data_IF_141059800543
#
_entry.id   IF_141059800543
#
_cell.length_a   1.000
_cell.length_b   1.000
_cell.length_c   1.000
_cell.angle_alpha   90.00
_cell.angle_beta   90.00
_cell.angle_gamma   90.00
#
_symmetry.space_group_name_H-M   'P 1'
#
loop_
_entity.id
_entity.type
_entity.pdbx_description
1 polymer ?
#
# COMPACT_ATOMS: atom_id res chain seq x y z
N UNK A 1 -72.09 39.28 -16.79
CA UNK A 1 -72.56 40.73 -15.99
C UNK A 1 -72.33 41.03 -14.89
N UNK A 2 -71.62 42.68 -15.09
CA UNK A 2 -71.23 43.04 -16.46
C UNK A 2 -69.13 43.96 -15.64
N UNK A 3 -68.65 44.25 -16.79
CA UNK A 3 -68.07 45.44 -17.67
C UNK A 3 -67.02 45.60 -16.45
N UNK A 4 -66.19 45.84 -16.96
CA UNK A 4 -65.10 46.67 -17.90
C UNK A 4 -64.90 47.76 -17.16
N UNK A 5 -63.76 48.42 -17.64
CA UNK A 5 -63.23 49.43 -17.74
C UNK A 5 -61.93 49.76 -17.69
N UNK A 6 -61.29 50.44 -18.89
CA UNK A 6 -59.99 50.34 -19.89
C UNK A 6 -58.96 51.64 -19.29
N UNK A 7 -57.64 51.46 -18.79
CA UNK A 7 -56.22 52.21 -19.40
C UNK A 7 -55.77 53.74 -18.87
N UNK A 8 -54.99 54.01 -18.88
CA UNK A 8 -54.02 53.86 -19.97
C UNK A 8 -52.60 54.13 -19.49
N UNK A 9 -51.63 53.10 -20.38
CA UNK A 9 -50.15 53.47 -20.60
C UNK A 9 -49.62 54.63 -20.12
N UNK A 10 -48.06 54.79 -19.65
CA UNK A 10 -47.20 55.41 -19.09
C UNK A 10 -46.10 54.36 -19.57
N UNK A 11 -45.28 54.64 -20.52
CA UNK A 11 -43.80 53.68 -21.07
C UNK A 11 -42.89 54.51 -20.29
N UNK A 12 -41.99 54.16 -19.34
CA UNK A 12 -40.96 54.36 -18.67
C UNK A 12 -39.27 53.60 -19.08
N UNK A 13 -38.99 53.84 -19.45
CA UNK A 13 -37.18 53.66 -19.93
C UNK A 13 -36.47 53.22 -19.11
N UNK A 14 -36.23 51.75 -18.33
CA UNK A 14 -35.28 51.32 -17.70
C UNK A 14 -34.26 51.45 -18.21
N UNK A 15 -33.21 51.35 -17.62
CA UNK A 15 -31.82 51.39 -18.67
C UNK A 15 -31.69 50.11 -17.40
N UNK A 16 -31.52 48.97 -18.02
CA UNK A 16 -30.36 47.79 -17.79
C UNK A 16 -29.11 48.43 -17.58
N UNK A 17 -28.74 48.52 -16.36
CA UNK A 17 -27.09 48.25 -15.49
C UNK A 17 -26.68 46.89 -15.47
N UNK A 18 -25.96 45.83 -16.69
CA UNK A 18 -25.43 45.11 -16.41
C UNK A 18 -24.28 45.02 -15.70
N UNK A 19 -24.29 44.49 -14.24
CA UNK A 19 -23.26 44.84 -13.36
C UNK A 19 -22.17 42.80 -13.41
N UNK A 20 -21.57 43.20 -14.12
CA UNK A 20 -21.04 42.15 -14.74
C UNK A 20 -20.63 41.67 -13.11
N UNK A 21 -20.56 40.59 -12.51
CA UNK A 21 -19.96 40.12 -11.40
C UNK A 21 -19.23 39.10 -11.99
N UNK A 22 -18.10 39.61 -12.04
CA UNK A 22 -16.98 38.76 -11.87
C UNK A 22 -16.71 37.86 -10.36
N UNK A 23 -17.15 36.30 -10.79
CA UNK A 23 -17.13 35.38 -9.36
C UNK A 23 -15.60 35.40 -9.58
N UNK A 24 -14.97 36.23 -8.97
CA UNK A 24 -13.51 35.56 -8.17
C UNK A 24 -13.92 33.97 -7.85
N UNK A 25 -13.59 32.93 -8.58
CA UNK A 25 -13.40 31.73 -7.76
C UNK A 25 -12.07 31.45 -6.99
N UNK A 26 -12.88 31.75 -5.53
CA UNK A 26 -11.41 32.03 -4.09
C UNK A 26 -10.85 30.03 -4.54
N UNK A 27 -10.30 29.93 -5.14
CA UNK A 27 -9.78 28.27 -4.59
C UNK A 27 -9.23 28.48 -3.23
N UNK A 28 -10.41 27.42 -2.87
CA UNK A 28 -9.61 27.27 -1.46
C UNK A 28 -8.37 26.20 -1.74
N UNK A 29 -7.26 27.20 -0.85
CA UNK A 29 -6.18 26.53 -0.83
C UNK A 29 -6.64 25.35 0.27
N UNK A 30 -5.90 24.32 -0.27
CA UNK A 30 -6.26 23.14 0.86
C UNK A 30 -4.96 23.10 1.66
N UNK A 31 -4.64 22.98 2.68
CA UNK A 31 -3.49 23.07 3.69
C UNK A 31 -3.15 21.40 3.13
N UNK A 32 -2.34 20.76 2.81
CA UNK A 32 -1.85 19.38 2.77
C UNK A 32 -0.79 19.21 3.90
N UNK A 33 -1.52 18.01 4.84
CA UNK A 33 -0.68 17.26 6.03
C UNK A 33 0.78 16.26 4.89
N UNK A 34 1.72 16.92 5.66
CA UNK A 34 2.52 15.88 4.74
C UNK A 34 2.97 14.63 5.65
N UNK A 35 3.84 14.05 4.86
CA UNK A 35 4.06 12.68 6.04
C UNK A 35 5.55 12.11 5.64
N UNK A 36 6.62 11.67 6.88
CA UNK A 36 7.18 12.00 6.82
C UNK A 36 8.39 10.55 5.63
N UNK A 37 9.31 10.85 4.81
CA UNK A 37 9.88 10.27 3.42
C UNK A 37 10.27 9.12 4.51
N UNK A 38 11.02 9.34 5.91
CA UNK A 38 11.21 7.91 6.67
C UNK A 38 9.98 7.44 6.70
N UNK A 39 9.28 7.86 6.76
CA UNK A 39 7.89 6.68 7.47
C UNK A 39 7.52 6.17 5.65
N UNK A 40 7.17 6.61 4.60
CA UNK A 40 7.19 6.14 3.85
C UNK A 40 7.76 5.43 3.07
N UNK A 41 9.47 5.29 3.06
CA UNK A 41 9.99 4.15 2.34
C UNK A 41 10.27 3.52 3.62
N UNK A 42 10.00 3.27 4.80
CA UNK A 42 9.54 2.20 5.86
C UNK A 42 8.76 1.42 5.18
N UNK A 43 7.69 1.74 4.77
CA UNK A 43 6.65 0.84 4.56
C UNK A 43 6.54 0.12 3.60
N UNK A 44 7.63 -0.14 2.67
CA UNK A 44 7.84 -0.57 1.43
C UNK A 44 8.71 -1.98 2.10
N UNK A 45 8.09 -3.14 0.92
CA UNK A 45 8.69 -3.77 1.23
C UNK A 45 8.63 -5.33 0.15
N UNK A 46 9.29 -6.17 -0.07
CA UNK A 46 9.62 -7.04 -1.09
C UNK A 46 9.25 -8.38 -0.68
N UNK A 47 8.75 -9.77 -1.26
CA UNK A 47 8.99 -10.64 -0.82
C UNK A 47 10.44 -11.61 -1.57
N UNK A 48 11.17 -12.69 -1.22
CA UNK A 48 11.98 -13.55 -1.31
C UNK A 48 11.80 -14.53 -1.01
N UNK A 49 12.60 -15.78 -1.09
CA UNK A 49 12.43 -17.20 -1.30
C UNK A 49 13.70 -18.20 -0.31
N UNK A 50 14.12 -17.08 0.23
CA UNK A 50 15.45 -17.78 1.10
C UNK A 50 15.43 -19.09 1.61
N UNK A 51 14.02 -19.05 2.49
CA UNK A 51 13.69 -20.24 2.79
C UNK A 51 13.40 -21.70 1.95
N UNK A 52 12.73 -21.20 1.24
CA UNK A 52 12.84 -21.97 0.01
C UNK A 52 14.33 -22.45 -0.96
N UNK A 53 15.27 -21.49 -0.56
CA UNK A 53 16.57 -22.54 -0.92
C UNK A 53 17.35 -21.33 -1.56
N UNK A 54 16.98 -20.53 -2.38
CA UNK A 54 17.20 -19.35 -2.85
C UNK A 54 18.76 -18.83 -1.99
N UNK A 55 19.56 -18.69 -2.63
CA UNK A 55 21.05 -18.08 -1.69
C UNK A 55 20.53 -16.52 -1.55
N UNK A 56 20.82 -16.28 -0.29
CA UNK A 56 20.79 -15.31 0.48
C UNK A 56 21.73 -14.43 -0.16
N UNK A 57 22.67 -14.66 -0.39
CA UNK A 57 23.70 -13.87 -1.14
C UNK A 57 23.11 -13.51 -2.51
N UNK A 58 22.31 -13.89 -3.20
CA UNK A 58 22.33 -13.32 -4.58
C UNK A 58 21.21 -12.27 -4.76
N UNK A 59 20.67 -12.03 -3.27
CA UNK A 59 19.87 -10.89 -2.78
C UNK A 59 20.60 -9.49 -2.25
N UNK A 60 21.56 -9.10 -1.98
CA UNK A 60 22.24 -8.43 -1.18
C UNK A 60 22.60 -7.26 -2.29
N UNK A 61 22.88 -7.70 -3.87
CA UNK A 61 22.97 -6.08 -4.57
C UNK A 61 21.29 -5.86 -4.81
N UNK A 62 20.33 -6.97 -5.32
CA UNK A 62 18.98 -6.65 -5.88
C UNK A 62 18.56 -5.58 -4.70
N UNK A 63 18.43 -5.79 -3.19
CA UNK A 63 17.87 -5.18 -2.10
C UNK A 63 18.47 -3.83 -1.94
N UNK A 64 20.17 -4.13 -2.12
CA UNK A 64 20.58 -2.44 -2.14
C UNK A 64 20.38 -1.64 -3.20
N UNK A 65 19.99 -1.86 -4.26
CA UNK A 65 19.53 -0.88 -5.29
C UNK A 65 18.17 -0.54 -5.43
N UNK A 66 17.47 -1.51 -5.21
CA UNK A 66 16.01 -0.94 -4.52
C UNK A 66 15.68 0.07 -3.47
N UNK A 67 16.95 -0.54 -2.49
CA UNK A 67 16.91 0.66 -1.49
C UNK A 67 15.39 0.83 -0.68
N UNK A 68 14.73 -0.60 -0.56
CA UNK A 68 13.55 -1.21 0.23
C UNK A 68 14.24 -1.76 1.49
N UNK A 69 13.90 -1.50 2.53
CA UNK A 69 13.72 -1.81 3.61
C UNK A 69 13.37 -2.83 4.32
N UNK A 70 12.41 -3.64 4.05
CA UNK A 70 11.97 -4.77 4.38
C UNK A 70 11.71 -6.16 3.58
N UNK A 71 11.69 -7.20 4.16
CA UNK A 71 11.71 -8.24 3.44
C UNK A 71 10.65 -9.28 3.91
N UNK A 72 9.81 -10.33 3.31
CA UNK A 72 9.12 -11.16 4.01
C UNK A 72 9.50 -12.49 3.34
N UNK A 73 9.86 -13.48 4.06
CA UNK A 73 10.81 -15.09 4.05
C UNK A 73 9.97 -15.83 5.27
N UNK A 74 9.87 -16.33 5.36
CA UNK A 74 10.70 -17.79 5.97
C UNK A 74 11.32 -17.85 7.28
N UNK A 75 11.73 -18.75 8.10
CA UNK A 75 12.72 -18.44 9.17
C UNK A 75 13.40 -19.85 8.98
N UNK A 76 13.68 -20.62 8.86
CA UNK A 76 14.38 -22.07 8.23
C UNK A 76 15.51 -21.92 7.96
N UNK A 77 15.79 -20.89 7.01
CA UNK A 77 17.25 -20.66 6.35
C UNK A 77 18.06 -18.93 7.20
N UNK A 78 17.53 -19.01 8.85
CA UNK A 78 17.91 -17.98 9.16
C UNK A 78 19.26 -17.50 9.59
N UNK A 79 20.36 -18.26 9.07
CA UNK A 79 21.61 -17.59 8.80
C UNK A 79 22.00 -16.68 7.50
N UNK A 80 21.25 -17.50 6.73
CA UNK A 80 21.15 -16.09 5.22
C UNK A 80 20.43 -15.82 5.72
N UNK A 81 19.01 -15.31 5.91
CA UNK A 81 18.16 -13.71 5.92
C UNK A 81 18.97 -12.90 7.28
N UNK A 82 19.60 -13.24 8.15
CA UNK A 82 20.50 -12.49 9.04
C UNK A 82 21.61 -12.01 8.33
N UNK A 83 22.25 -13.18 7.38
CA UNK A 83 23.59 -12.33 6.47
C UNK A 83 22.59 -11.44 5.72
N UNK A 84 21.86 -11.61 4.98
CA UNK A 84 21.23 -10.65 4.04
C UNK A 84 20.67 -9.16 4.79
N UNK A 85 20.25 -9.45 5.86
CA UNK A 85 19.78 -7.99 6.80
C UNK A 85 20.92 -7.83 7.14
N UNK A 86 22.06 -7.73 7.58
CA UNK A 86 23.30 -7.37 8.15
C UNK A 86 23.99 -6.76 7.19
N UNK A 87 24.03 -7.52 5.92
CA UNK A 87 24.78 -6.50 4.42
C UNK A 87 23.84 -5.35 3.77
N UNK A 88 22.63 -5.42 4.18
CA UNK A 88 21.73 -4.78 3.26
C UNK A 88 20.71 -3.27 4.47
N UNK A 89 20.80 -3.77 5.48
CA UNK A 89 19.63 -3.38 6.55
C UNK A 89 18.63 -3.40 6.21
N UNK A 90 17.87 -4.38 5.88
CA UNK A 90 16.70 -4.51 5.69
C UNK A 90 16.04 -5.83 6.97
N UNK A 91 14.97 -5.62 7.07
CA UNK A 91 14.35 -6.54 8.29
C UNK A 91 13.13 -7.24 7.55
N UNK A 92 13.04 -8.36 8.49
CA UNK A 92 12.02 -9.49 8.46
C UNK A 92 10.83 -9.31 8.69
N UNK A 93 9.90 -9.08 7.95
CA UNK A 93 8.58 -10.12 8.10
C UNK A 93 8.71 -11.81 8.30
N UNK A 94 8.70 -12.41 9.55
CA UNK A 94 9.08 -13.71 9.82
C UNK A 94 7.29 -14.16 9.55
N UNK A 95 7.05 -14.79 7.93
CA UNK A 95 6.14 -15.86 7.79
C UNK A 95 6.55 -17.03 8.80
N UNK A 96 5.27 -17.17 8.83
CA UNK A 96 5.06 -18.50 10.07
C UNK A 96 4.02 -19.79 9.18
N UNK A 97 4.43 -21.00 9.58
CA UNK A 97 3.92 -21.56 8.34
C UNK A 97 2.88 -22.64 9.27
N UNK A 98 2.52 -22.48 10.20
CA UNK A 98 2.13 -23.30 11.32
C UNK A 98 2.89 -23.75 12.38
N UNK A 99 2.56 -25.50 13.16
CA UNK A 99 3.71 -26.11 13.93
C UNK A 99 4.18 -25.66 14.93
N UNK A 100 4.89 -25.41 15.43
CA UNK A 100 5.64 -25.22 16.85
C UNK A 100 5.45 -24.01 17.18
N UNK A 101 4.94 -23.09 17.93
CA UNK A 101 4.73 -21.62 18.26
C UNK A 101 6.31 -21.55 19.40
N UNK A 102 6.48 -22.55 20.34
CA UNK A 102 7.89 -22.00 21.03
C UNK A 102 9.11 -21.43 20.00
N UNK A 103 9.08 -22.69 18.73
CA UNK A 103 10.03 -22.54 17.79
C UNK A 103 10.17 -21.27 16.99
N UNK A 104 8.87 -20.65 17.08
CA UNK A 104 8.95 -19.37 15.89
C UNK A 104 9.24 -17.81 17.35
N UNK A 105 9.24 -18.71 18.51
CA UNK A 105 9.36 -17.78 19.40
C UNK A 105 11.01 -17.62 19.57
N UNK A 106 11.18 -18.67 19.25
CA UNK A 106 13.00 -18.98 19.42
C UNK A 106 13.15 -18.17 18.52
N UNK A 107 13.48 -18.39 17.23
CA UNK A 107 13.26 -17.66 16.01
C UNK A 107 13.42 -16.41 15.97
N UNK A 108 11.91 -15.92 16.44
CA UNK A 108 11.96 -14.14 16.83
C UNK A 108 12.53 -13.90 17.60
N UNK A 109 13.67 -14.34 18.61
CA UNK A 109 14.56 -14.15 19.72
C UNK A 109 15.91 -13.98 18.52
N UNK A 110 15.78 -14.69 17.92
CA UNK A 110 17.15 -14.21 17.15
C UNK A 110 17.52 -13.58 16.47
N UNK A 111 16.05 -13.51 15.58
CA UNK A 111 16.15 -12.21 14.26
C UNK A 111 16.07 -10.74 15.50
N UNK A 112 15.25 -10.63 16.39
CA UNK A 112 15.42 -9.70 17.34
C UNK A 112 16.78 -9.18 17.74
N UNK A 113 17.63 -9.95 18.15
CA UNK A 113 18.59 -9.89 18.58
C UNK A 113 19.73 -9.61 17.89
N UNK A 114 19.40 -9.66 16.11
CA UNK A 114 20.40 -9.32 15.47
C UNK A 114 19.65 -8.49 14.69
N UNK A 115 18.92 -7.23 15.35
CA UNK A 115 18.20 -6.63 14.86
C UNK A 115 17.58 -6.14 13.35
N UNK A 116 17.24 -7.73 12.78
CA UNK A 116 16.79 -7.76 11.65
C UNK A 116 15.09 -8.21 11.75
N UNK A 117 14.24 -8.00 12.66
CA UNK A 117 13.23 -8.90 12.62
C UNK A 117 12.23 -7.55 12.69
N UNK A 118 11.42 -7.26 11.52
CA UNK A 118 10.08 -6.36 11.84
C UNK A 118 9.16 -6.67 12.26
N UNK A 119 8.20 -7.83 12.04
CA UNK A 119 7.07 -8.41 12.34
C UNK A 119 7.00 -9.96 12.68
N UNK A 120 5.87 -10.63 12.73
CA UNK A 120 5.29 -11.73 12.82
C UNK A 120 4.31 -11.98 11.83
N UNK A 121 4.27 -12.69 10.54
CA UNK A 121 3.20 -12.92 9.99
C UNK A 121 2.85 -14.58 10.12
N UNK A 122 0.89 -14.44 10.44
CA UNK A 122 0.62 -15.76 10.68
C UNK A 122 0.68 -16.17 9.66
N UNK A 123 -0.14 -17.99 9.05
CA UNK A 123 -0.03 -18.71 8.42
C UNK A 123 -0.50 -17.73 6.85
N UNK A 124 0.68 -18.64 5.73
CA UNK A 124 0.51 -18.25 4.08
C UNK A 124 -0.95 -18.44 3.76
N UNK A 125 -1.89 -18.04 3.33
CA UNK A 125 -2.75 -18.55 2.40
C UNK A 125 -3.09 -19.71 3.04
N UNK A 126 -3.73 -20.21 4.03
CA UNK A 126 -4.61 -21.32 4.26
C UNK A 126 -5.66 -21.87 3.53
N UNK A 127 -6.22 -21.09 2.96
CA UNK A 127 -7.59 -21.35 1.95
C UNK A 127 -6.64 -22.18 0.78
N UNK A 128 -5.05 -21.91 -0.03
CA UNK A 128 -4.73 -22.88 -0.57
C UNK A 128 -3.66 -23.97 -0.15
N UNK A 129 -3.04 -23.34 0.98
CA UNK A 129 -2.09 -23.79 1.82
C UNK A 129 -2.52 -24.23 3.51
N UNK A 130 -3.25 -25.11 3.53
CA UNK A 130 -3.70 -25.60 4.94
C UNK A 130 -2.74 -26.08 5.74
N UNK A 131 -2.41 -25.71 7.25
CA UNK A 131 -2.11 -26.11 7.83
C UNK A 131 -2.20 -27.27 9.07
N UNK A 132 -1.29 -27.67 9.45
CA UNK A 132 -1.39 -28.75 10.94
C UNK A 132 -0.79 -27.97 12.23
N UNK A 133 -1.87 -27.65 12.71
CA UNK A 133 -1.89 -27.54 14.35
C UNK A 133 -2.42 -28.23 15.63
N UNK A 134 -1.55 -28.58 16.23
CA UNK A 134 -1.99 -29.26 17.68
C UNK A 134 -2.60 -30.89 16.54
N UNK A 135 -1.86 -31.54 16.09
CA UNK A 135 -2.39 -32.78 15.38
C UNK A 135 -3.66 -32.52 14.54
N UNK A 136 -4.31 -31.27 14.22
CA UNK A 136 -5.75 -31.14 13.21
C UNK A 136 -5.23 -30.06 12.26
N UNK A 137 -5.34 -30.54 11.05
CA UNK A 137 -5.36 -30.15 9.93
C UNK A 137 -6.01 -29.12 9.47
N UNK A 138 -6.20 -27.78 9.23
CA UNK A 138 -6.92 -26.86 8.98
C UNK A 138 -7.24 -25.60 7.86
N UNK A 139 -7.81 -25.36 7.16
CA UNK A 139 -7.98 -24.81 6.05
C UNK A 139 -8.49 -24.97 5.14
N UNK A 140 -8.50 -24.65 3.39
CA UNK A 140 -8.79 -24.75 2.07
C UNK A 140 -10.17 -24.94 2.79
N UNK A 141 -10.98 -25.73 2.12
CA UNK A 141 -12.68 -26.28 2.15
C UNK A 141 -12.83 -26.94 3.81
N UNK A 142 -11.78 -26.88 4.62
CA UNK A 142 -12.17 -27.95 5.77
C UNK A 142 -12.11 -26.61 7.09
N UNK A 143 -12.17 -27.43 8.02
CA UNK A 143 -12.42 -25.76 9.50
C UNK A 143 -11.39 -25.25 9.72
N UNK A 144 -11.65 -24.39 10.05
CA UNK A 144 -10.14 -22.94 10.04
C UNK A 144 -9.99 -22.87 11.66
N UNK A 145 -10.72 -23.94 12.31
CA UNK A 145 -9.97 -23.90 13.60
C UNK A 145 -8.78 -23.78 13.81
N UNK A 146 -8.07 -24.90 13.94
CA UNK A 146 -6.97 -25.08 13.88
C UNK A 146 -5.75 -23.80 13.15
N UNK A 147 -6.41 -23.19 12.01
CA UNK A 147 -5.59 -21.70 12.03
C UNK A 147 -5.68 -20.54 12.62
N UNK A 148 -7.27 -20.50 13.19
CA UNK A 148 -7.45 -19.48 14.28
C UNK A 148 -6.72 -19.58 15.61
N UNK A 149 -6.61 -21.37 15.85
CA UNK A 149 -6.06 -21.43 17.80
C UNK A 149 -4.40 -21.24 17.09
N UNK A 150 -3.88 -21.65 15.63
CA UNK A 150 -2.42 -21.51 16.13
C UNK A 150 -2.47 -19.51 15.98
N UNK A 151 -2.94 -19.12 15.15
CA UNK A 151 -2.90 -17.44 14.99
C UNK A 151 -2.85 -16.59 16.41
N UNK A 152 -3.92 -17.00 17.04
CA UNK A 152 -4.46 -16.63 18.66
C UNK A 152 -3.30 -17.09 19.42
N UNK A 153 -2.99 -18.50 19.47
CA UNK A 153 -1.31 -18.77 20.07
C UNK A 153 -0.51 -18.02 20.00
N UNK A 154 0.33 -17.58 18.28
CA UNK A 154 1.52 -16.82 18.05
C UNK A 154 0.94 -15.77 18.71
N UNK A 155 -0.02 -14.70 18.47
CA UNK A 155 -0.25 -13.48 18.88
C UNK A 155 -0.26 -13.57 20.43
N UNK A 156 -0.63 -14.36 21.27
CA UNK A 156 -0.19 -14.67 22.75
C UNK A 156 1.64 -14.78 23.30
N UNK A 157 1.81 -15.89 22.31
CA UNK A 157 3.34 -16.05 22.40
C UNK A 157 4.50 -14.72 22.33
N UNK A 158 3.68 -13.79 21.21
CA UNK A 158 4.75 -12.94 20.98
C UNK A 158 4.56 -11.87 22.58
N UNK A 159 3.17 -11.30 22.54
CA UNK A 159 2.77 -10.75 23.27
C UNK A 159 3.05 -10.34 25.02
N UNK A 160 3.32 -12.22 25.31
CA UNK A 160 4.02 -12.05 26.45
C UNK A 160 5.58 -12.65 26.70
N UNK A 161 6.61 -12.35 25.55
CA UNK A 161 7.78 -12.64 25.77
C UNK A 161 8.31 -11.11 25.56
N UNK A 162 8.83 -10.39 26.55
CA UNK A 162 8.97 -9.18 26.90
C UNK A 162 9.94 -9.13 25.73
N UNK A 163 11.44 -9.74 25.30
CA UNK A 163 11.79 -8.90 24.30
C UNK A 163 11.48 -9.46 22.72
N UNK A 164 9.83 -9.30 22.77
CA UNK A 164 9.03 -9.48 21.38
C UNK A 164 7.86 -8.71 21.51
N UNK A 165 7.60 -8.76 22.20
CA UNK A 165 6.34 -7.71 22.65
C UNK A 165 5.67 -6.69 21.95
N UNK A 166 6.89 -5.76 21.37
CA UNK A 166 6.54 -4.35 20.98
C UNK A 166 6.22 -4.88 19.46
N UNK A 167 7.08 -5.61 18.49
CA UNK A 167 7.19 -6.68 17.62
C UNK A 167 5.94 -6.74 17.17
N UNK A 168 4.96 -5.80 16.08
CA UNK A 168 3.93 -6.11 15.49
C UNK A 168 3.86 -7.69 15.09
N UNK A 169 2.62 -8.44 15.25
CA UNK A 169 1.61 -9.78 14.60
C UNK A 169 0.78 -9.47 13.76
N UNK A 170 1.10 -9.53 12.59
CA UNK A 170 0.06 -9.56 11.62
C UNK A 170 -0.62 -10.77 10.95
N UNK A 171 -1.90 -10.85 11.12
CA UNK A 171 -2.74 -11.66 10.49
C UNK A 171 -2.46 -13.09 9.96
N UNK A 172 -3.15 -13.87 9.98
CA UNK A 172 -2.83 -14.70 8.63
C UNK A 172 -3.86 -14.04 7.44
N UNK A 173 -2.80 -14.16 6.55
CA UNK A 173 -3.17 -14.01 5.10
C UNK A 173 -4.42 -15.06 4.06
N UNK A 174 -4.70 -14.05 3.25
CA UNK A 174 -5.55 -15.33 2.26
C UNK A 174 -5.27 -14.50 0.81
N UNK A 175 -5.41 -15.79 -0.23
CA UNK A 175 -5.43 -15.40 -1.76
C UNK A 175 -6.74 -15.20 -1.93
N UNK A 176 -7.31 -14.28 -2.63
CA UNK A 176 -8.08 -13.93 -3.13
C UNK A 176 -9.06 -12.59 -3.45
N UNK A 177 -7.83 -11.81 -2.64
CA UNK A 177 -8.11 -9.94 -2.77
C UNK A 177 -8.15 -9.52 -3.27
N UNK A 178 -7.86 -9.96 -4.64
CA UNK A 178 -7.33 -8.74 -5.57
C UNK A 178 -8.95 -8.20 -6.30
N UNK A 179 -10.12 -8.40 -5.60
CA UNK A 179 -11.66 -7.72 -6.23
C UNK A 179 -11.89 -7.59 -4.78
N UNK A 180 -11.49 -7.95 -3.37
CA UNK A 180 -12.64 -7.53 -2.63
C UNK A 180 -11.81 -7.26 -1.28
N UNK A 181 -10.37 -7.28 -1.16
CA UNK A 181 -9.76 -7.65 -0.01
C UNK A 181 -10.12 -8.29 1.10
N UNK A 182 -10.45 -9.82 0.75
CA UNK A 182 -10.54 -10.65 1.25
C UNK A 182 -9.32 -10.99 2.08
N UNK A 183 -9.74 -11.49 3.45
CA UNK A 183 -8.76 -11.21 4.58
C UNK A 183 -8.51 -10.26 5.30
N UNK A 184 -9.29 -8.55 5.42
CA UNK A 184 -9.31 -8.63 5.66
C UNK A 184 -10.21 -8.52 7.58
N UNK A 185 -9.34 -8.86 8.29
CA UNK A 185 -10.13 -10.19 9.57
C UNK A 185 -9.84 -8.97 10.54
N UNK A 186 -10.95 -9.72 11.70
CA UNK A 186 -10.67 -9.52 13.18
C UNK A 186 -9.58 -9.77 13.95
N UNK A 187 -8.81 -8.11 14.18
CA UNK A 187 -7.95 -8.32 15.27
C UNK A 187 -7.96 -8.58 16.46
N UNK A 188 -9.58 -8.40 16.59
CA UNK A 188 -9.91 -8.82 18.24
C UNK A 188 -11.81 -8.94 17.55
N UNK A 189 -11.62 -9.93 18.74
CA UNK A 189 -13.01 -10.82 18.58
C UNK A 189 -14.53 -9.72 18.93
N UNK A 190 -15.24 -9.14 18.34
CA UNK A 190 -15.70 -7.92 18.92
C UNK A 190 -16.61 -8.67 19.42
N UNK A 191 -17.66 -8.07 20.68
CA UNK A 191 -18.51 -8.62 21.79
C UNK A 191 -19.34 -8.92 20.56
N UNK A 192 -20.50 -10.08 20.95
CA UNK A 192 -21.41 -10.71 21.00
C UNK A 192 -21.19 -11.65 19.27
N UNK A 193 -20.04 -12.01 18.56
CA UNK A 193 -20.00 -12.27 17.22
C UNK A 193 -20.08 -13.56 17.34
N UNK A 194 -20.44 -14.67 19.19
CA UNK A 194 -21.11 -15.25 18.81
C UNK A 194 -19.82 -16.74 18.48
N UNK A 195 -18.84 -16.40 17.99
CA UNK A 195 -17.71 -17.51 17.88
C UNK A 195 -17.04 -18.49 18.66
N UNK A 196 -15.94 -19.66 18.22
CA UNK A 196 -15.97 -20.68 19.41
C UNK A 196 -15.15 -19.72 20.07
N UNK A 197 -14.50 -18.81 20.27
CA UNK A 197 -13.56 -18.05 21.26
C UNK A 197 -14.02 -16.73 21.73
N UNK A 198 -13.56 -16.39 22.85
CA UNK A 198 -14.61 -15.58 23.59
C UNK A 198 -14.19 -14.40 23.15
N UNK A 199 -15.06 -13.29 23.50
CA UNK A 199 -15.21 -11.86 22.90
C UNK A 199 -14.10 -11.38 23.46
N UNK A 200 -13.32 -10.42 23.11
CA UNK A 200 -12.43 -9.74 23.18
C UNK A 200 -10.58 -10.77 22.88
N UNK A 201 -11.13 -11.87 22.68
CA UNK A 201 -9.71 -12.56 22.08
C UNK A 201 -9.00 -11.79 21.11
N UNK A 202 -7.91 -11.77 21.39
CA UNK A 202 -7.15 -10.78 20.18
C UNK A 202 -6.09 -11.81 19.31
N UNK A 203 -6.11 -11.41 18.14
CA UNK A 203 -5.40 -12.34 17.27
C UNK A 203 -4.14 -11.77 16.19
N UNK A 204 -4.00 -10.20 16.55
CA UNK A 204 -3.34 -9.87 15.32
C UNK A 204 -3.35 -8.40 16.07
N UNK A 205 -2.45 -7.73 15.42
CA UNK A 205 -2.22 -5.98 15.56
C UNK A 205 -2.68 -5.35 14.07
N UNK A 206 -2.42 -6.18 12.93
CA UNK A 206 -2.93 -5.78 11.98
C UNK A 206 -3.55 -6.94 10.86
N UNK A 207 -4.36 -6.58 9.98
CA UNK A 207 -4.75 -7.32 8.88
C UNK A 207 -4.31 -7.64 7.33
N UNK A 208 -4.54 -8.32 7.50
CA UNK A 208 -3.45 -9.27 6.19
C UNK A 208 -3.90 -9.82 5.38
N UNK A 209 -4.72 -9.09 3.96
CA UNK A 209 -5.06 -9.77 2.85
C UNK A 209 -3.87 -9.78 1.85
N UNK A 210 -4.01 -10.81 0.99
CA UNK A 210 -3.31 -10.33 -0.18
C UNK A 210 -3.63 -9.93 -1.40
N UNK A 211 -3.86 -8.67 -1.41
CA UNK A 211 -4.60 -7.63 -2.55
C UNK A 211 -3.77 -7.70 -3.71
N UNK A 212 -3.73 -8.60 -4.59
CA UNK A 212 -2.67 -7.67 -5.97
C UNK A 212 -3.57 -7.18 -6.85
N UNK A 213 -2.73 -6.35 -6.88
CA UNK A 213 -3.50 -5.63 -8.42
C UNK A 213 -3.86 -6.07 -9.87
N UNK A 214 -3.62 -7.46 -10.23
CA UNK A 214 -4.07 -7.95 -11.33
C UNK A 214 -5.56 -8.37 -10.95
N UNK A 215 -5.77 -7.93 -11.34
CA UNK A 215 -7.41 -8.22 -11.43
C UNK A 215 -7.70 -9.58 -12.72
N UNK A 216 -8.25 -10.55 -12.22
CA UNK A 216 -8.49 -11.85 -13.22
C UNK A 216 -9.14 -11.72 -14.02
N UNK A 217 -10.24 -10.56 -13.83
CA UNK A 217 -11.84 -10.36 -14.43
C UNK A 217 -11.44 -8.62 -15.23
N UNK A 218 -10.24 -8.12 -15.00
CA UNK A 218 -10.11 -6.56 -16.12
C UNK A 218 -8.55 -6.24 -15.63
N UNK A 219 -7.88 -6.28 -16.34
CA UNK A 219 -6.22 -6.31 -16.96
C UNK A 219 -6.57 -4.89 -17.43
N UNK A 220 -5.75 -4.33 -16.85
CA UNK A 220 -5.07 -2.61 -17.08
C UNK A 220 -6.39 -2.02 -17.33
N UNK A 221 -6.85 -1.35 -16.65
CA UNK A 221 -7.92 -0.23 -16.30
C UNK A 221 -7.49 0.75 -15.34
N UNK A 222 -8.03 1.69 -15.94
CA UNK A 222 -7.90 2.76 -14.98
C UNK A 222 -8.01 2.85 -13.30
N UNK A 223 -7.24 3.56 -12.83
CA UNK A 223 -6.75 3.06 -11.65
C UNK A 223 -6.89 1.92 -10.60
N UNK A 224 -6.23 0.94 -11.37
CA UNK A 224 -5.74 -0.14 -11.28
C UNK A 224 -5.16 -0.70 -9.74
N UNK A 225 -4.03 0.19 -9.29
CA UNK A 225 -3.10 0.24 -7.84
C UNK A 225 -4.19 0.93 -7.41
N UNK A 226 -4.87 1.95 -7.34
CA UNK A 226 -5.92 3.09 -6.48
C UNK A 226 -6.98 2.05 -6.03
N UNK A 227 -7.90 1.29 -6.64
CA UNK A 227 -8.88 0.17 -6.30
C UNK A 227 -8.50 -0.77 -5.39
N UNK A 228 -7.12 -1.27 -6.23
CA UNK A 228 -7.03 -2.64 -5.16
C UNK A 228 -5.78 -1.55 -3.81
N UNK A 229 -6.05 -0.80 -3.65
CA UNK A 229 -5.87 0.14 -2.36
C UNK A 229 -7.01 0.23 -1.47
N UNK A 230 -8.57 0.37 -2.20
CA UNK A 230 -9.22 0.04 -1.06
C UNK A 230 -10.06 -0.83 -0.43
N UNK A 231 -9.82 -0.74 0.80
CA UNK A 231 -10.42 -1.40 2.17
C UNK A 231 -11.44 -2.00 1.93
N UNK A 232 -12.65 -0.69 1.56
CA UNK A 232 -13.70 -1.32 1.34
C UNK A 232 -14.75 -2.12 0.29
N UNK A 233 -13.68 -2.54 -0.66
CA UNK A 233 -14.15 -3.25 -1.65
C UNK A 233 -14.82 -4.69 -0.95
N UNK A 234 -15.62 -5.07 -1.48
CA UNK A 234 -16.09 -6.09 -0.84
C UNK A 234 -16.86 -6.93 -2.52
N UNK A 235 -17.04 -7.82 -2.37
CA UNK A 235 -16.74 -9.31 -3.57
C UNK A 235 -17.86 -10.25 -2.80
N UNK A 236 -18.30 -11.00 -3.30
CA UNK A 236 -18.51 -12.23 -3.04
C UNK A 236 -17.95 -13.22 -1.90
N UNK A 237 -16.26 -13.22 -2.56
CA UNK A 237 -15.41 -13.58 -1.87
C UNK A 237 -15.29 -12.66 -0.73
N UNK A 238 -16.23 -12.69 0.70
CA UNK A 238 -15.65 -11.92 2.11
C UNK A 238 -15.09 -13.43 2.54
N UNK A 239 -13.55 -13.78 2.14
CA UNK A 239 -12.85 -15.35 2.31
C UNK A 239 -13.07 -15.25 3.37
N UNK A 240 -12.53 -14.82 4.73
CA UNK A 240 -12.24 -15.07 6.07
C UNK A 240 -13.72 -15.73 7.15
N UNK A 241 -14.81 -14.02 6.60
CA UNK A 241 -15.91 -14.29 7.09
C UNK A 241 -16.55 -15.59 6.35
N UNK A 242 -16.60 -15.71 5.08
CA UNK A 242 -17.21 -17.00 4.85
C UNK A 242 -16.20 -18.36 5.18
N UNK A 243 -15.03 -18.35 5.53
CA UNK A 243 -14.32 -19.85 5.94
C UNK A 243 -14.29 -19.51 7.42
N UNK A 244 -14.45 -18.92 8.22
CA UNK A 244 -14.30 -18.88 9.25
C UNK A 244 -15.94 -18.30 9.65
N UNK A 245 -16.92 -18.23 9.50
CA UNK A 245 -18.29 -18.22 9.16
C UNK A 245 -18.74 -19.68 9.38
N UNK A 246 -17.87 -20.75 8.93
CA UNK A 246 -18.13 -22.59 8.81
C UNK A 246 -17.32 -22.41 9.96
N UNK A 247 -16.46 -21.93 10.24
CA UNK A 247 -15.91 -22.35 11.97
C UNK A 247 -16.25 -21.18 13.23
N UNK A 248 -16.68 -20.20 13.00
CA UNK A 248 -17.90 -19.28 13.89
C UNK A 248 -19.09 -19.95 13.96
N UNK A 249 -19.54 -20.59 15.22
CA UNK A 249 -21.03 -20.33 15.77
C UNK A 249 -22.16 -19.19 15.64
N UNK A 250 -22.69 -18.73 14.52
CA UNK A 250 -23.38 -17.72 13.90
C UNK A 250 -22.85 -17.07 12.84
N UNK A 251 -23.44 -16.26 12.28
CA UNK A 251 -23.48 -15.12 11.44
C UNK A 251 -22.57 -13.97 11.95
N UNK A 252 -21.52 -13.90 11.69
CA UNK A 252 -20.70 -12.61 11.50
C UNK A 252 -21.13 -11.81 10.48
N UNK A 253 -21.55 -10.58 11.00
CA UNK A 253 -21.25 -9.54 10.29
C UNK A 253 -20.56 -8.72 9.20
N UNK A 254 -19.32 -9.43 9.59
CA UNK A 254 -18.00 -8.38 9.29
C UNK A 254 -17.90 -6.94 9.60
N UNK A 255 -16.71 -6.37 9.27
CA UNK A 255 -16.82 -5.04 9.42
C UNK A 255 -17.61 -3.78 8.56
N UNK A 256 -18.15 -3.28 9.33
CA UNK A 256 -18.84 -1.72 8.24
C UNK A 256 -17.69 -1.12 7.42
N UNK A 257 -17.88 -0.35 5.78
CA UNK A 257 -16.83 0.32 5.57
C UNK A 257 -16.54 1.29 6.20
N UNK A 258 -16.79 1.83 6.91
CA UNK A 258 -16.41 3.22 7.90
C UNK A 258 -15.15 2.22 8.95
N UNK A 259 -15.64 1.24 9.39
CA UNK A 259 -14.82 -0.25 10.39
C UNK A 259 -13.09 -0.19 9.35
N UNK A 260 -14.05 -0.56 7.78
CA UNK A 260 -12.57 -1.44 7.32
C UNK A 260 -12.22 0.00 7.01
N UNK A 261 -12.46 0.95 7.03
CA UNK A 261 -11.15 2.63 6.06
C UNK A 261 -10.67 2.45 7.40
N UNK A 262 -10.63 2.57 8.83
CA UNK A 262 -9.94 2.95 9.86
C UNK A 262 -9.18 1.50 10.35
N UNK A 263 -9.40 0.58 9.95
CA UNK A 263 -8.81 -0.99 10.39
C UNK A 263 -7.08 -0.75 10.11
N UNK A 264 -6.41 -1.22 11.20
CA UNK A 264 -5.19 -1.40 11.12
C UNK A 264 -4.76 -2.43 10.15
N UNK A 265 -3.95 -2.13 8.97
CA UNK A 265 -3.87 -3.15 7.80
C UNK A 265 -2.04 -3.17 7.10
N UNK A 266 -2.23 -4.49 6.66
CA UNK A 266 -1.40 -5.12 5.78
C UNK A 266 -0.85 -5.17 4.76
N UNK A 267 -0.54 -5.61 3.81
CA UNK A 267 -0.24 -6.57 2.49
C UNK A 267 0.94 -7.19 2.62
N UNK A 268 0.99 -8.57 2.98
CA UNK A 268 2.10 -9.35 2.63
C UNK A 268 2.69 -9.75 1.18
N UNK A 269 1.01 -9.81 0.35
CA UNK A 269 1.40 -9.96 -1.05
C UNK A 269 0.38 -9.28 -1.41
N UNK A 270 1.31 -8.27 -2.55
CA UNK A 270 1.06 -7.86 -4.13
C UNK A 270 1.67 -7.70 -5.07
N UNK A 271 0.79 -7.48 -6.12
CA UNK A 271 1.93 -7.50 -7.47
C UNK A 271 1.22 -7.27 -8.85
N UNK A 272 2.06 -7.22 -9.89
CA UNK A 272 1.57 -7.29 -11.26
C UNK A 272 2.89 -8.38 -12.26
N UNK A 273 2.39 -9.00 -12.77
CA UNK A 273 3.09 -9.82 -13.94
C UNK A 273 3.68 -8.62 -15.47
N UNK A 274 4.96 -8.74 -15.80
CA UNK A 274 5.31 -8.23 -16.60
C UNK A 274 5.11 -8.93 -17.98
N UNK A 275 4.29 -9.95 -18.67
CA UNK A 275 3.88 -10.81 -19.57
C UNK A 275 3.49 -9.88 -20.49
N UNK A 276 3.73 -9.71 -21.83
CA UNK A 276 3.56 -9.02 -22.95
C UNK A 276 2.47 -9.03 -23.09
N UNK A 277 0.96 -9.46 -23.10
CA UNK A 277 -0.29 -9.81 -22.73
C UNK A 277 -1.14 -8.67 -22.41
N UNK A 278 -0.26 -8.21 -20.87
CA UNK A 278 -0.77 -7.32 -20.16
C UNK A 278 0.50 -6.01 -20.10
N UNK A 279 0.80 -5.24 -20.78
CA UNK A 279 1.82 -4.46 -21.00
C UNK A 279 2.88 -4.22 -20.37
N UNK A 280 3.62 -5.76 -20.27
CA UNK A 280 5.14 -6.07 -20.34
C UNK A 280 5.88 -5.32 -19.13
N UNK A 281 7.43 -5.10 -19.08
CA UNK A 281 7.88 -4.81 -17.94
C UNK A 281 7.71 -3.23 -17.63
N UNK A 282 7.17 -2.41 -18.77
CA UNK A 282 7.01 -1.07 -18.30
C UNK A 282 5.55 -0.72 -17.69
N UNK A 283 4.69 -1.31 -18.10
CA UNK A 283 3.49 -1.24 -17.27
C UNK A 283 3.58 -2.12 -15.88
N UNK A 284 4.19 -3.30 -15.69
CA UNK A 284 4.66 -3.49 -14.52
C UNK A 284 5.20 -2.66 -13.65
N UNK A 285 6.32 -2.19 -14.26
CA UNK A 285 6.61 -0.90 -13.48
C UNK A 285 6.04 0.33 -12.97
N UNK A 286 5.32 1.05 -14.01
CA UNK A 286 3.73 1.67 -13.23
C UNK A 286 3.46 1.68 -12.59
N UNK A 287 2.73 0.38 -12.47
CA UNK A 287 1.50 0.00 -11.17
C UNK A 287 2.33 -0.12 -10.43
N UNK A 288 3.65 -0.91 -10.05
CA UNK A 288 3.98 -1.32 -8.89
C UNK A 288 4.40 -0.02 -8.02
N UNK A 289 5.31 1.03 -8.61
CA UNK A 289 5.42 2.02 -7.81
C UNK A 289 3.70 2.70 -7.70
N UNK A 290 2.72 2.77 -8.68
CA UNK A 290 1.40 3.50 -7.76
C UNK A 290 1.01 2.68 -7.45
N UNK A 291 0.95 1.37 -6.77
CA UNK A 291 0.64 0.53 -5.91
C UNK A 291 1.42 1.06 -4.48
N UNK A 292 2.16 0.79 -4.66
CA UNK A 292 3.31 1.44 -3.45
C UNK A 292 2.73 2.90 -2.95
N UNK A 293 2.32 3.80 -3.99
CA UNK A 293 2.32 4.95 -3.46
C UNK A 293 0.01 5.16 -2.61
N UNK A 294 -0.43 4.23 -3.54
CA UNK A 294 -1.70 4.48 -3.68
C UNK A 294 -1.90 3.41 -2.05
N UNK A 295 -1.34 2.14 -1.70
CA UNK A 295 -1.09 1.56 -0.63
C UNK A 295 -0.93 2.39 0.49
N UNK A 296 -0.34 3.34 0.57
CA UNK A 296 0.16 4.37 1.53
C UNK A 296 -0.58 5.38 1.96
N UNK A 297 -1.13 5.96 1.08
CA UNK A 297 -1.98 6.65 0.59
C UNK A 297 -3.27 6.62 1.24
N UNK A 298 -4.24 5.13 1.01
CA UNK A 298 -5.04 4.34 1.37
C UNK A 298 -4.51 4.06 3.14
N UNK A 299 -3.76 4.45 3.86
CA UNK A 299 -3.70 3.70 5.02
C UNK A 299 -2.64 2.07 5.70
N UNK A 300 -2.41 1.90 5.19
CA UNK A 300 -2.26 0.18 4.63
C UNK A 300 -0.68 0.77 5.42
N UNK A 301 -0.29 0.07 6.25
CA UNK A 301 1.65 0.40 7.10
C UNK A 301 2.55 -0.24 6.49
N UNK A 302 2.49 -1.50 5.88
CA UNK A 302 2.93 -2.18 5.09
C UNK A 302 2.95 -2.37 3.70
N UNK A 303 3.59 -2.54 2.56
CA UNK A 303 2.95 -3.11 1.51
C UNK A 303 3.87 -3.68 0.74
N UNK A 304 4.35 -5.38 0.63
CA UNK A 304 5.28 -6.30 -0.21
C UNK A 304 5.15 -6.71 -1.64
N UNK A 305 5.77 -6.02 -2.22
CA UNK A 305 5.31 -6.75 -3.66
C UNK A 305 5.96 -8.39 -4.04
N UNK A 306 5.29 -8.96 -4.40
CA UNK A 306 5.61 -10.20 -4.80
C UNK A 306 5.81 -10.52 -6.06
N UNK A 307 7.17 -10.80 -6.86
CA UNK A 307 8.40 -10.98 -5.82
C UNK A 307 9.78 -10.42 -6.16
N UNK A 308 10.65 -10.40 -5.72
CA UNK A 308 12.07 -9.74 -5.79
C UNK A 308 12.16 -10.47 -7.08
N UNK A 309 12.41 -11.43 -7.49
CA UNK A 309 13.22 -12.41 -8.68
C UNK A 309 12.25 -13.41 -9.53
N UNK A 310 12.14 -13.01 -10.42
CA UNK A 310 11.14 -14.31 -11.73
C UNK A 310 12.05 -15.27 -11.80
N UNK A 311 11.11 -16.58 -11.47
CA UNK A 311 11.21 -18.06 -11.00
C UNK A 311 11.43 -18.61 -9.93
N UNK A 312 11.46 -17.67 -8.67
CA UNK A 312 11.52 -18.19 -7.37
C UNK A 312 9.95 -18.72 -6.76
N UNK A 313 9.32 -18.19 -6.94
CA UNK A 313 7.55 -18.80 -6.05
C UNK A 313 6.83 -19.22 -7.10
N UNK A 314 5.99 -18.64 -7.85
CA UNK A 314 4.77 -18.84 -8.73
C UNK A 314 5.64 -18.99 -10.14
N UNK A 315 4.32 -19.14 -10.87
CA UNK A 315 4.72 -19.23 -12.83
C UNK A 315 4.47 -17.86 -13.27
N UNK A 316 5.04 -17.08 -14.37
CA UNK A 316 4.80 -16.24 -14.82
C UNK A 316 6.01 -15.33 -14.26
N UNK A 317 6.08 -13.97 -14.47
CA UNK A 317 6.93 -12.85 -14.40
C UNK A 317 7.14 -11.60 -13.47
N UNK A 318 6.95 -12.13 -12.14
CA UNK A 318 6.25 -10.93 -11.12
C UNK A 318 7.61 -10.16 -11.06
N UNK A 319 8.89 -11.04 -10.80
CA UNK A 319 9.94 -10.80 -10.23
C UNK A 319 10.21 -9.16 -10.57
N UNK A 320 10.88 -7.57 -9.93
CA UNK A 320 11.11 -6.92 -9.86
C UNK A 320 12.35 -6.96 -10.94
N UNK A 321 13.48 -8.17 -10.26
CA UNK A 321 14.34 -8.64 -11.37
C UNK A 321 14.12 -10.18 -11.85
N UNK A 322 14.62 -10.40 -13.25
CA UNK A 322 14.71 -11.14 -14.15
C UNK A 322 15.06 -12.77 -13.54
N UNK A 323 15.40 -13.69 -13.67
CA UNK A 323 16.15 -14.80 -12.80
C UNK A 323 17.43 -15.11 -13.26
N UNK A 324 18.10 -14.10 -13.70
CA UNK A 324 19.55 -13.56 -13.70
C UNK A 324 19.81 -12.37 -13.16
N UNK A 325 19.28 -12.35 -12.04
CA UNK A 325 19.07 -10.73 -11.59
C UNK A 325 19.85 -9.48 -11.87
N UNK A 326 19.12 -9.55 -13.51
CA UNK A 326 18.80 -8.34 -14.17
C UNK A 326 17.87 -7.36 -13.52
N UNK A 327 17.69 -6.10 -13.36
CA UNK A 327 16.75 -5.27 -13.25
C UNK A 327 16.32 -5.06 -14.59
N UNK A 328 14.78 -5.53 -14.14
CA UNK A 328 13.31 -4.74 -14.89
C UNK A 328 13.20 -3.68 -14.59
N UNK A 329 12.16 -2.73 -15.61
CA UNK A 329 12.25 -1.45 -14.98
C UNK A 329 11.44 -1.03 -13.69
N UNK A 330 10.51 -2.08 -13.99
CA UNK A 330 9.71 -2.20 -12.06
C UNK A 330 11.02 -1.37 -11.43
N UNK A 331 11.97 -2.52 -11.29
CA UNK A 331 12.79 -2.20 -9.90
C UNK A 331 13.55 -1.18 -10.42
N UNK A 332 13.69 -0.43 -11.77
CA UNK A 332 14.31 0.72 -12.16
C UNK A 332 13.80 1.94 -11.63
N UNK A 333 12.46 2.12 -12.07
CA UNK A 333 10.83 2.80 -11.64
C UNK A 333 11.18 2.78 -9.78
N UNK A 334 11.46 1.92 -9.33
CA UNK A 334 11.50 2.02 -7.53
C UNK A 334 12.69 2.31 -7.05
N UNK A 335 13.70 1.78 -7.65
CA UNK A 335 15.14 2.02 -7.38
C UNK A 335 15.16 4.17 -7.83
N UNK A 336 14.52 4.94 -8.93
CA UNK A 336 14.59 5.77 -8.81
C UNK A 336 13.27 6.91 -7.81
N UNK A 337 12.25 6.40 -7.60
CA UNK A 337 11.42 6.45 -6.56
C UNK A 337 11.97 6.62 -4.99
N UNK A 338 13.03 5.35 -4.63
CA UNK A 338 13.46 5.12 -3.56
C UNK A 338 14.58 6.47 -3.23
N UNK A 339 15.36 6.26 -4.73
CA UNK A 339 16.75 7.43 -4.18
C UNK A 339 16.09 9.02 -4.27
N UNK A 340 15.39 9.32 -5.15
CA UNK A 340 14.85 10.78 -4.95
C UNK A 340 13.88 11.14 -3.62
N UNK A 341 13.13 10.22 -2.80
CA UNK A 341 12.78 10.28 -1.92
C UNK A 341 13.71 9.83 -0.83
N UNK A 342 15.11 9.52 -0.94
CA UNK A 342 15.70 9.41 0.12
C UNK A 342 15.74 10.30 1.63
N UNK A 343 15.65 9.70 2.63
CA UNK A 343 15.92 10.31 3.71
C UNK A 343 16.26 9.02 4.73
N UNK A 344 17.25 9.06 5.75
CA UNK A 344 17.19 8.23 6.92
C UNK A 344 16.56 8.64 8.16
N UNK A 345 16.55 10.04 8.41
CA UNK A 345 16.10 10.32 9.21
C UNK A 345 14.65 10.64 9.63
N UNK A 346 13.73 9.75 10.88
CA UNK A 346 13.08 10.00 11.17
C UNK A 346 12.83 11.68 11.07
N UNK A 347 11.07 11.77 10.63
CA UNK A 347 10.50 13.17 10.89
C UNK A 347 8.85 12.98 11.81
N UNK A 348 9.50 13.43 12.92
CA UNK A 348 7.93 13.27 13.93
C UNK A 348 6.56 14.20 13.49
N UNK A 349 7.10 15.26 13.16
CA UNK A 349 5.99 16.20 12.97
C UNK A 349 6.34 16.84 11.74
N UNK A 350 5.75 16.29 10.58
CA UNK A 350 5.98 16.82 9.17
C UNK A 350 5.03 18.15 9.20
N UNK A 351 5.51 18.81 8.56
CA UNK A 351 4.81 20.62 8.36
C UNK A 351 3.66 20.23 7.05
N UNK A 352 3.15 21.12 7.07
CA UNK A 352 2.08 21.61 6.06
C UNK A 352 2.46 22.14 4.77
N UNK A 353 2.06 22.03 3.72
CA UNK A 353 1.93 22.50 2.59
C UNK A 353 1.07 23.01 2.27
N UNK A 354 0.83 24.90 1.64
CA UNK A 354 -0.41 25.12 0.89
C UNK A 354 -0.21 24.70 -0.32
N UNK A 355 -1.03 23.42 -1.55
CA UNK A 355 -1.11 23.40 -2.73
C UNK A 355 -2.77 23.08 -2.71
N UNK A 356 -2.93 23.05 -4.06
CA UNK A 356 -4.17 22.50 -4.64
C UNK A 356 -3.74 21.85 -6.55
N UNK A 357 -4.52 20.98 -6.68
CA UNK A 357 -4.61 20.40 -8.10
C UNK A 357 -5.92 20.87 -8.33
N UNK A 358 -6.11 21.75 -9.83
CA UNK A 358 -7.22 22.72 -10.55
C UNK A 358 -7.61 21.05 -11.23
N UNK A 359 -9.08 21.29 -11.01
CA UNK A 359 -9.24 20.39 -12.06
C UNK A 359 -9.10 18.67 -11.75
N UNK A 360 -8.91 18.44 -10.40
CA UNK A 360 -8.09 16.97 -10.18
C UNK A 360 -9.23 15.50 -10.93
N UNK A 361 -8.41 15.20 -11.83
CA UNK A 361 -8.94 13.89 -12.60
C UNK A 361 -9.23 13.06 -11.59
N UNK A 362 -9.98 11.88 -11.75
CA UNK A 362 -10.38 10.84 -10.88
C UNK A 362 -9.30 9.65 -10.97
N UNK A 363 -8.81 9.87 -11.85
CA UNK A 363 -7.41 9.23 -12.68
C UNK A 363 -5.85 9.97 -12.24
N UNK A 364 -5.84 10.58 -11.30
CA UNK A 364 -4.77 11.62 -10.88
C UNK A 364 -4.95 11.90 -9.19
N UNK A 365 -3.99 11.08 -8.61
CA UNK A 365 -3.93 11.27 -7.05
C UNK A 365 -2.26 12.26 -6.56
N UNK A 366 -2.47 12.42 -5.51
CA UNK A 366 -0.91 12.87 -5.18
C UNK A 366 -0.34 12.59 -3.53
N UNK A 367 0.58 12.32 -3.12
CA UNK A 367 0.84 12.28 -1.56
C UNK A 367 2.10 13.36 -1.70
N UNK A 368 1.52 14.18 -0.23
CA UNK A 368 3.08 15.02 -0.01
C UNK A 368 3.88 14.19 1.30
N UNK A 369 4.93 14.37 0.62
CA UNK A 369 5.91 14.12 1.78
C UNK A 369 6.79 15.04 1.99
N UNK A 370 7.27 14.83 3.40
CA UNK A 370 8.50 16.05 4.02
C UNK A 370 10.04 15.08 4.29
N UNK A 371 11.10 15.56 3.90
CA UNK A 371 12.05 15.04 4.30
C UNK A 371 12.40 16.06 5.59
N UNK A 372 13.56 15.05 6.58
CA UNK A 372 13.64 15.56 7.52
C UNK A 372 14.98 17.16 7.35
N UNK A 373 15.45 17.04 6.02
CA UNK A 373 15.95 18.41 5.73
C UNK A 373 14.55 19.97 5.44
N UNK A 374 13.40 19.04 5.82
CA UNK A 374 12.64 20.70 5.31
C UNK A 374 12.21 20.59 3.89
N UNK A 375 12.96 19.76 3.22
CA UNK A 375 12.54 19.75 1.62
C UNK A 375 11.02 19.00 1.53
N UNK A 376 10.01 19.49 0.64
CA UNK A 376 8.95 18.83 0.47
C UNK A 376 8.93 18.13 -1.18
N UNK A 377 8.06 16.88 -0.96
CA UNK A 377 8.31 15.86 -1.92
C UNK A 377 6.46 16.00 -2.73
N UNK A 378 5.75 16.63 -3.21
CA UNK A 378 5.00 16.25 -3.53
C UNK A 378 4.56 15.35 -4.95
N UNK A 379 4.28 13.78 -4.19
CA UNK A 379 4.05 12.48 -5.47
C UNK A 379 2.99 12.91 -6.60
N UNK A 380 3.03 12.98 -7.60
CA UNK A 380 1.40 13.36 -7.78
C UNK A 380 1.84 12.10 -9.21
N UNK A 381 0.56 11.07 -9.02
CA UNK A 381 0.69 10.43 -10.22
C UNK A 381 -0.67 9.83 -10.78
N UNK A 382 -0.41 9.48 -12.02
CA UNK A 382 -1.65 9.17 -12.86
C UNK A 382 -2.33 7.48 -12.78
N UNK A 383 -2.84 7.56 -13.12
CA UNK A 383 -3.88 5.78 -13.52
C UNK A 383 -4.56 5.49 -14.42
N UNK A 384 -4.34 6.64 -15.40
CA UNK A 384 -5.05 6.93 -16.71
C UNK A 384 -3.84 5.62 -18.04
N UNK A 385 -4.90 4.79 -18.24
CA UNK A 385 -5.23 3.48 -19.21
C UNK A 385 -4.59 4.02 -20.66
N UNK A 386 -5.53 5.30 -21.02
CA UNK A 386 -5.33 5.98 -22.07
C UNK A 386 -5.50 7.20 -22.23
N UNK A 387 -4.55 7.82 -22.83
CA UNK A 387 -3.93 9.05 -23.26
C UNK A 387 -3.44 9.59 -21.60
N UNK A 388 -3.56 10.79 -21.38
CA UNK A 388 -2.84 11.83 -20.46
C UNK A 388 -3.96 12.84 -19.42
N UNK A 389 -3.92 12.72 -18.51
CA UNK A 389 -4.14 14.02 -17.77
C UNK A 389 -3.24 15.20 -17.91
N UNK A 390 -3.84 16.47 -18.14
CA UNK A 390 -2.94 17.75 -18.26
C UNK A 390 -4.09 18.54 -16.84
N UNK A 391 -3.20 18.43 -15.62
CA UNK A 391 -3.13 19.28 -14.27
C UNK A 391 -2.35 20.30 -14.21
N UNK A 392 -3.35 21.66 -13.29
CA UNK A 392 -2.72 22.31 -12.85
C UNK A 392 -2.58 22.45 -11.38
N UNK A 393 -1.13 22.79 -10.71
CA UNK A 393 -0.93 22.33 -8.82
C UNK A 393 -0.79 24.05 -8.88
N UNK A 394 -1.43 24.58 -8.21
CA UNK A 394 -0.86 25.87 -7.24
C UNK A 394 -0.25 25.66 -6.06
N UNK A 395 1.15 25.59 -6.04
CA UNK A 395 1.56 25.89 -4.58
C UNK A 395 1.60 26.76 -3.97
N UNK A 396 0.54 27.57 -3.67
CA UNK A 396 0.22 28.75 -2.88
C UNK A 396 0.77 30.22 -2.95
N UNK A 397 2.19 30.11 -2.94
CA UNK A 397 3.09 30.88 -3.27
C UNK A 397 4.58 30.55 -4.22
N UNK A 398 5.39 31.84 -4.46
CA UNK A 398 6.29 31.24 -5.06
C UNK A 398 7.54 30.76 -4.41
N UNK A 399 7.98 29.52 -4.90
CA UNK A 399 9.07 29.12 -4.31
C UNK A 399 10.54 29.38 -4.83
N UNK A 400 11.91 29.42 -3.91
CA UNK A 400 12.82 29.57 -4.46
C UNK A 400 13.39 28.73 -5.68
N UNK A 401 13.57 26.79 -5.63
CA UNK A 401 13.45 26.36 -7.01
C UNK A 401 12.27 25.33 -6.77
N UNK A 402 12.32 24.46 -7.36
CA UNK A 402 11.20 23.21 -7.52
C UNK A 402 11.70 22.60 -9.18
N UNK A 403 12.02 21.41 -8.51
CA UNK A 403 12.68 20.24 -9.24
C UNK A 403 10.90 19.35 -9.36
N UNK A 404 11.55 18.87 -11.46
CA UNK A 404 10.16 18.08 -11.52
C UNK A 404 11.09 16.53 -11.84
N UNK A 405 10.64 16.00 -11.12
CA UNK A 405 11.42 13.98 -11.50
C UNK A 405 10.35 13.35 -12.13
N UNK A 406 10.88 12.79 -13.17
CA UNK A 406 9.83 11.35 -13.56
C UNK A 406 10.17 10.22 -13.29
N UNK A 407 9.98 9.44 -12.42
CA UNK A 407 10.26 8.20 -12.23
C UNK A 407 10.85 7.21 -12.96
N UNK A 408 9.98 7.05 -14.12
CA UNK A 408 10.19 6.40 -15.46
C UNK A 408 11.70 6.74 -16.02
N UNK A 409 12.21 7.75 -15.77
CA UNK A 409 12.79 8.35 -16.95
C UNK A 409 14.47 8.27 -15.41
N UNK A 410 14.53 9.09 -14.39
CA UNK A 410 15.74 8.95 -13.36
C UNK A 410 15.77 9.39 -12.56
N UNK A 411 16.67 9.55 -11.45
CA UNK A 411 17.24 10.04 -10.37
C UNK A 411 17.48 12.08 -10.43
N UNK A 412 17.75 12.18 -12.11
CA UNK A 412 18.35 13.68 -12.08
C UNK A 412 16.86 14.46 -12.28
N UNK A 413 16.28 16.19 -11.60
CA UNK A 413 15.00 16.52 -12.71
C UNK A 413 15.55 16.31 -13.78
N UNK A 414 14.22 16.22 -14.61
CA UNK A 414 14.36 16.66 -16.21
C UNK A 414 13.59 18.26 -16.10
N UNK A 415 13.32 18.71 -15.35
CA UNK A 415 13.58 20.68 -15.33
C UNK A 415 13.52 20.64 -13.84
N UNK A 416 14.10 22.11 -13.66
CA UNK A 416 14.40 22.92 -12.35
C UNK A 416 13.75 24.35 -12.68
N UNK A 417 12.61 24.62 -12.07
CA UNK A 417 11.95 25.80 -12.35
C UNK A 417 12.35 26.93 -10.82
N UNK A 418 12.11 27.93 -11.02
CA UNK A 418 12.92 29.10 -10.14
C UNK A 418 11.82 30.44 -9.74
N UNK A 419 11.34 30.63 -8.54
CA UNK A 419 10.75 31.79 -8.42
C UNK A 419 9.11 31.26 -8.82
N UNK A 420 8.56 30.43 -8.91
CA UNK A 420 7.38 30.19 -9.03
C UNK A 420 6.31 29.63 -7.88
N UNK A 421 5.26 29.87 -8.47
CA UNK A 421 3.50 29.42 -7.41
C UNK A 421 2.83 28.49 -7.95
N UNK A 422 3.76 27.88 -9.42
CA UNK A 422 2.58 27.02 -10.07
C UNK A 422 3.13 26.28 -11.32
N UNK A 423 2.60 25.24 -11.28
CA UNK A 423 3.32 24.24 -12.42
C UNK A 423 2.27 23.55 -13.26
N UNK A 424 2.23 23.10 -14.59
CA UNK A 424 1.31 22.32 -15.42
C UNK A 424 2.14 20.88 -15.41
N UNK A 425 1.45 19.69 -14.95
CA UNK A 425 1.73 18.54 -15.47
C UNK A 425 0.94 17.51 -16.70
N UNK A 426 1.39 16.83 -17.02
CA UNK A 426 0.76 15.90 -18.19
C UNK A 426 0.94 14.59 -17.61
N UNK A 427 -0.27 13.65 -16.86
CA UNK A 427 0.36 12.59 -16.75
C UNK A 427 -0.31 11.36 -17.08
N UNK A 428 -0.06 10.45 -17.07
CA UNK A 428 -0.38 9.46 -18.00
C UNK A 428 -1.10 7.92 -16.76
N UNK A 429 0.21 7.20 -16.91
CA UNK A 429 0.00 5.89 -15.92
C UNK A 429 1.10 5.90 -14.96
N UNK A 430 2.26 6.98 -14.61
CA UNK A 430 2.83 7.33 -13.99
C UNK A 430 3.18 8.51 -13.07
N UNK A 431 4.23 7.94 -12.20
CA UNK A 431 3.93 9.13 -11.06
C UNK A 431 5.17 10.11 -11.34
N UNK A 432 5.06 11.40 -10.98
CA UNK A 432 6.22 12.15 -10.91
C UNK A 432 6.29 13.31 -9.59
N UNK A 433 7.76 13.15 -8.64
CA UNK A 433 7.80 13.54 -8.07
C UNK A 433 7.95 15.68 -8.22
N UNK A 434 7.32 16.10 -7.46
CA UNK A 434 7.72 18.03 -7.52
C UNK A 434 8.51 17.96 -6.11
N UNK A 435 10.01 18.03 -6.02
CA UNK A 435 10.83 18.68 -5.12
C UNK A 435 10.37 19.96 -5.08
N UNK A 436 10.17 20.84 -3.61
CA UNK A 436 9.74 21.90 -3.14
C UNK A 436 10.71 22.54 -2.44
N UNK A 437 11.72 23.54 -2.94
CA UNK A 437 12.98 24.30 -1.51
C UNK A 437 12.48 25.22 -1.71
N UNK A 438 12.35 25.98 -0.28
CA UNK A 438 12.56 27.35 0.03
C UNK A 438 13.86 28.30 0.15
#
# INVERSE_FOLDING_TARGET
MPQMCLKPNKRGIQFLVHAVLTLAACSEAFSGTSVSADSFLSSLGVNTHIDQGVPGGSYIAPLRYLGIRNIRDGGRNSLQTRLVARETGVRLDLLTGGGNVDDVITLGKAFATSNSLMAFEGPNEPNNFPITYNGKTGGGSGSWIPVAQFQQALYAAVKSAAELSEFPVFSVSEAGAEVDNVGLQYLTIPKGAGTTFPDGTRYADYANPHNYVTSTQKIYVDNQAWKAADPTLSGPWDGLFVEYGNTWRGHFRGYSSEELEVLPRVTTETGWDSVDGIGGERVQGTILVNNYLAQFKRGWRYTFIYELRDGEGGGGNPGLFNSRSQPKLAATYIHNLTTILADKTPLAQPASLDYSISNEPSTVHDLLIQKSSGIFELVVWGESTKGSDEISINLGHAHAEVNLYDVTVGTTPEQTLTNIDSISLKLSDHAVIVEIID
#
